data_IF_057703610230
#
_entry.id   IF_057703610230
#
_cell.length_a   1.000
_cell.length_b   1.000
_cell.length_c   1.000
_cell.angle_alpha   90.00
_cell.angle_beta   90.00
_cell.angle_gamma   90.00
#
_symmetry.space_group_name_H-M   'P 1'
#
loop_
_entity.id
_entity.type
_entity.pdbx_description
1 polymer ?
#
# COMPACT_ATOMS: atom_id res chain seq x y z
N UNK A 1 30.67 2.29 56.49
CA UNK A 1 29.60 1.56 55.43
C UNK A 1 28.62 2.54 54.85
N UNK A 2 29.50 3.41 53.43
CA UNK A 2 28.89 3.97 53.24
C UNK A 2 28.47 3.32 51.41
N UNK A 3 27.37 3.11 51.36
CA UNK A 3 26.37 2.63 50.33
C UNK A 3 26.52 4.29 49.16
N UNK A 4 27.66 4.04 47.87
CA UNK A 4 27.15 4.92 47.38
C UNK A 4 25.56 4.54 46.38
N UNK A 5 24.85 5.16 46.76
CA UNK A 5 23.61 5.42 46.01
C UNK A 5 24.13 6.32 44.79
N UNK A 6 24.30 5.36 43.45
CA UNK A 6 24.88 6.00 42.20
C UNK A 6 23.45 6.55 41.49
N UNK A 7 22.51 6.60 42.05
CA UNK A 7 21.47 6.86 41.44
C UNK A 7 20.34 8.34 41.94
N UNK A 8 21.04 9.49 41.66
CA UNK A 8 20.42 10.91 41.81
C UNK A 8 19.53 10.67 41.15
N UNK A 9 18.17 10.60 41.71
CA UNK A 9 16.83 11.06 40.73
C UNK A 9 16.50 12.20 40.43
N UNK A 10 17.66 13.54 40.51
CA UNK A 10 17.32 14.72 40.12
C UNK A 10 18.72 15.09 39.16
N UNK A 11 18.08 14.43 37.56
CA UNK A 11 19.00 15.00 37.02
C UNK A 11 18.60 16.36 36.65
N UNK A 12 18.85 16.98 37.45
CA UNK A 12 18.76 18.35 37.25
C UNK A 12 19.40 19.28 35.82
N UNK A 13 20.46 18.70 35.67
CA UNK A 13 20.66 19.49 33.71
C UNK A 13 20.31 18.61 32.73
N UNK A 14 19.15 18.14 32.80
CA UNK A 14 18.96 17.00 31.61
C UNK A 14 18.58 17.70 30.30
N UNK A 15 17.77 18.57 30.55
CA UNK A 15 17.81 19.42 29.31
C UNK A 15 18.97 20.64 28.43
N UNK A 16 19.98 20.48 29.38
CA UNK A 16 21.26 21.05 29.20
C UNK A 16 22.20 19.65 28.00
N UNK A 17 22.15 18.69 28.90
CA UNK A 17 22.55 17.37 28.33
C UNK A 17 22.01 17.00 27.23
N UNK A 18 20.65 17.29 26.85
CA UNK A 18 19.92 16.83 25.29
C UNK A 18 20.00 17.54 24.44
N UNK A 19 20.05 19.36 25.52
CA UNK A 19 20.34 20.29 24.03
C UNK A 19 21.85 19.98 23.43
N UNK A 20 22.61 19.71 24.29
CA UNK A 20 23.86 19.06 23.54
C UNK A 20 24.15 17.86 22.73
N UNK A 21 23.20 17.13 22.54
CA UNK A 21 23.29 15.67 21.98
C UNK A 21 22.88 16.25 20.35
N UNK A 22 21.38 16.66 20.73
CA UNK A 22 20.48 17.23 19.48
C UNK A 22 21.69 17.77 18.40
N UNK A 23 22.80 19.19 19.71
CA UNK A 23 23.82 19.79 18.82
C UNK A 23 24.95 19.03 18.02
N UNK A 24 25.51 17.78 18.70
CA UNK A 24 26.55 16.98 18.38
C UNK A 24 25.67 15.99 17.02
N UNK A 25 27.17 16.26 16.43
CA UNK A 25 26.71 14.89 15.10
C UNK A 25 28.11 13.96 15.51
N UNK A 26 27.70 12.97 15.37
CA UNK A 26 28.36 11.79 15.60
C UNK A 26 28.76 11.01 14.19
N UNK A 27 29.70 10.38 14.32
CA UNK A 27 30.04 9.40 12.86
C UNK A 27 30.27 7.95 13.90
N UNK A 28 29.03 7.07 13.17
CA UNK A 28 29.10 5.48 13.92
C UNK A 28 29.23 4.81 12.44
N UNK A 29 29.38 3.78 13.22
CA UNK A 29 29.32 2.20 12.05
C UNK A 29 28.47 2.52 10.74
N UNK A 30 27.08 3.17 11.12
CA UNK A 30 26.32 3.20 10.05
C UNK A 30 26.18 4.69 9.42
N UNK A 31 27.02 5.77 9.73
CA UNK A 31 27.54 6.71 9.09
C UNK A 31 27.35 7.91 9.99
N UNK A 32 26.63 9.03 9.47
CA UNK A 32 26.73 10.26 10.14
C UNK A 32 25.41 10.13 11.03
N UNK A 33 25.33 10.17 12.02
CA UNK A 33 24.70 9.86 13.38
C UNK A 33 23.93 11.50 14.18
N UNK A 34 23.00 12.12 13.55
CA UNK A 34 22.84 13.46 14.00
C UNK A 34 21.17 13.25 14.72
N UNK A 35 20.65 14.11 15.91
CA UNK A 35 19.52 13.83 16.55
C UNK A 35 19.15 15.78 16.17
N UNK A 36 17.56 15.48 15.70
CA UNK A 36 16.97 16.97 16.24
C UNK A 36 16.08 17.58 17.26
N UNK A 37 15.56 18.45 17.36
CA UNK A 37 14.94 18.83 18.65
C UNK A 37 13.75 18.30 18.01
N UNK A 38 12.89 17.58 18.79
CA UNK A 38 11.93 16.67 19.06
C UNK A 38 11.65 15.83 18.37
N UNK A 39 12.72 15.17 17.54
CA UNK A 39 12.77 14.03 16.95
C UNK A 39 13.13 12.79 17.57
N UNK A 40 12.84 11.46 17.67
CA UNK A 40 13.21 10.45 18.16
C UNK A 40 14.38 9.58 17.96
N UNK A 41 13.84 10.21 16.19
CA UNK A 41 14.62 9.11 15.07
C UNK A 41 16.18 10.05 14.83
N UNK A 42 17.14 9.27 13.94
CA UNK A 42 18.28 10.44 13.37
C UNK A 42 17.72 11.09 12.17
N UNK A 43 18.79 12.69 12.09
CA UNK A 43 17.78 13.36 10.89
C UNK A 43 19.01 13.24 9.99
N UNK A 44 19.99 12.68 10.32
CA UNK A 44 21.28 12.71 9.28
C UNK A 44 21.86 10.88 8.83
N UNK A 45 21.88 10.86 7.94
CA UNK A 45 22.42 9.16 7.79
C UNK A 45 21.52 8.24 6.73
N UNK A 46 22.15 6.87 6.34
CA UNK A 46 21.27 6.48 5.15
C UNK A 46 20.29 5.03 6.43
N UNK A 47 19.31 5.60 6.07
CA UNK A 47 18.06 4.97 6.78
C UNK A 47 17.84 3.64 6.27
N UNK A 48 17.73 3.57 4.91
CA UNK A 48 16.74 2.47 4.15
C UNK A 48 17.19 2.15 3.16
N UNK A 49 17.06 0.92 3.14
CA UNK A 49 17.38 0.34 1.77
C UNK A 49 16.03 -1.10 1.11
N UNK A 50 15.45 -0.36 -0.18
CA UNK A 50 14.59 -0.98 -0.70
C UNK A 50 15.22 -2.05 -1.69
N UNK A 51 14.63 -3.06 -1.34
CA UNK A 51 14.95 -4.62 -2.03
C UNK A 51 13.96 -4.56 -2.81
N UNK A 52 14.19 -4.94 -4.08
CA UNK A 52 13.39 -5.86 -5.19
C UNK A 52 13.81 -7.42 -4.96
N UNK A 53 12.66 -8.22 -4.72
CA UNK A 53 12.76 -9.37 -4.46
C UNK A 53 12.35 -9.84 -5.97
N UNK A 54 13.81 -10.87 -6.48
CA UNK A 54 13.72 -11.34 -7.70
C UNK A 54 13.58 -12.32 -7.70
N UNK A 55 13.03 -13.48 -8.89
CA UNK A 55 13.37 -14.92 -8.85
C UNK A 55 14.40 -15.23 -9.98
N UNK A 56 15.10 -16.15 -9.24
CA UNK A 56 16.73 -16.81 -9.99
C UNK A 56 16.78 -18.23 -10.19
N UNK A 57 17.17 -18.91 -10.77
CA UNK A 57 17.62 -19.84 -10.79
C UNK A 57 18.03 -20.99 -9.34
N UNK A 58 18.60 -20.72 -8.72
CA UNK A 58 18.71 -20.59 -7.07
C UNK A 58 17.70 -20.12 -6.14
N UNK A 59 17.18 -19.52 -6.26
CA UNK A 59 15.50 -19.27 -5.84
C UNK A 59 15.66 -18.06 -5.76
N UNK A 60 14.63 -17.30 -4.38
CA UNK A 60 14.54 -15.65 -4.54
C UNK A 60 15.89 -14.78 -4.11
N UNK A 61 16.28 -14.14 -4.57
CA UNK A 61 17.10 -12.93 -4.24
C UNK A 61 16.66 -11.34 -3.94
N UNK A 62 17.33 -10.88 -3.04
CA UNK A 62 17.14 -9.42 -2.01
C UNK A 62 17.83 -8.59 -3.17
N UNK A 63 17.58 -8.08 -4.27
CA UNK A 63 18.25 -7.09 -4.84
C UNK A 63 18.41 -5.55 -4.10
N UNK A 64 19.23 -5.02 -4.03
CA UNK A 64 18.81 -3.21 -3.33
C UNK A 64 18.88 -2.25 -4.83
N UNK A 65 17.67 -2.32 -4.77
CA UNK A 65 16.94 -1.08 -6.02
C UNK A 65 17.34 0.54 -5.53
N UNK A 66 17.18 1.26 -4.64
CA UNK A 66 17.38 2.37 -4.02
C UNK A 66 17.85 2.32 -2.71
N UNK A 67 18.48 3.50 -2.44
CA UNK A 67 19.13 3.70 -1.28
C UNK A 67 18.64 5.11 -0.27
N UNK A 68 17.65 5.09 0.46
CA UNK A 68 17.49 6.45 1.16
C UNK A 68 18.70 7.22 2.46
N UNK A 69 19.21 7.48 1.55
CA UNK A 69 21.02 8.07 2.21
C UNK A 69 20.92 9.81 2.36
N UNK A 70 20.51 10.24 1.99
CA UNK A 70 20.40 11.51 2.02
C UNK A 70 19.32 12.11 2.49
N UNK A 71 18.71 13.43 2.97
CA UNK A 71 17.79 14.04 3.88
C UNK A 71 16.73 14.58 2.65
N UNK A 72 15.71 13.60 2.26
CA UNK A 72 14.54 13.58 1.08
C UNK A 72 14.35 12.96 -0.15
N UNK A 73 15.58 12.88 -0.43
CA UNK A 73 15.92 11.97 -2.02
C UNK A 73 16.04 10.26 -1.66
N UNK A 74 15.38 9.57 -2.61
CA UNK A 74 15.85 8.07 -2.85
C UNK A 74 17.19 9.06 -4.24
N UNK A 75 18.41 7.54 -3.98
CA UNK A 75 19.13 7.29 -4.64
C UNK A 75 19.21 5.68 -5.11
N UNK A 76 20.09 5.44 -6.70
CA UNK A 76 20.42 4.38 -7.11
C UNK A 76 21.85 4.16 -6.51
N UNK A 77 21.78 2.37 -5.70
CA UNK A 77 23.10 2.25 -5.64
C UNK A 77 23.98 2.42 -6.58
N UNK A 78 25.00 2.24 -6.11
CA UNK A 78 26.42 2.35 -7.24
C UNK A 78 26.18 1.13 -8.08
N UNK A 79 25.67 -0.05 -7.51
CA UNK A 79 25.27 -0.88 -8.82
C UNK A 79 23.85 -0.75 -9.13
N UNK A 80 24.02 -0.41 -10.56
CA UNK A 80 22.81 -0.15 -11.34
C UNK A 80 21.77 -1.40 -11.31
N UNK A 81 21.23 -1.58 -10.11
CA UNK A 81 20.18 -2.74 -10.51
C UNK A 81 18.80 -2.55 -11.00
N UNK A 82 18.32 -3.20 -11.26
CA UNK A 82 16.80 -2.74 -12.31
C UNK A 82 16.24 -3.32 -11.81
N UNK A 83 14.60 -2.78 -11.28
CA UNK A 83 13.54 -2.98 -10.60
C UNK A 83 12.66 -3.87 -11.86
N UNK A 84 12.43 -5.37 -11.00
CA UNK A 84 11.39 -6.61 -11.70
C UNK A 84 10.49 -6.37 -10.60
N UNK A 85 8.90 -6.28 -11.88
CA UNK A 85 7.87 -5.96 -11.31
C UNK A 85 7.22 -7.19 -10.98
N UNK A 86 5.78 -7.40 -10.53
CA UNK A 86 5.17 -8.71 -10.52
C UNK A 86 4.92 -9.17 -12.14
N UNK A 87 4.81 -10.76 -12.37
CA UNK A 87 5.18 -11.05 -13.39
C UNK A 87 6.43 -11.45 -14.16
N UNK A 88 7.25 -11.04 -13.61
CA UNK A 88 8.88 -10.85 -13.98
C UNK A 88 9.62 -9.95 -15.11
N UNK A 89 8.66 -8.53 -15.21
CA UNK A 89 8.60 -7.45 -15.91
C UNK A 89 9.51 -6.67 -15.76
N UNK A 90 10.25 -5.71 -16.76
CA UNK A 90 10.78 -4.89 -16.92
C UNK A 90 10.01 -3.48 -16.80
N UNK A 91 9.04 -3.27 -17.19
CA UNK A 91 7.91 -2.44 -17.58
C UNK A 91 7.39 -2.29 -16.43
N UNK A 92 6.91 -0.79 -15.75
CA UNK A 92 6.41 -0.83 -14.40
C UNK A 92 4.68 -0.94 -15.15
N UNK A 93 4.48 -1.19 -14.21
CA UNK A 93 2.48 -1.53 -13.92
C UNK A 93 2.29 -0.23 -14.48
N UNK A 94 1.55 0.14 -15.52
CA UNK A 94 1.11 1.70 -15.54
C UNK A 94 -0.69 0.98 -15.30
N UNK A 95 -0.68 1.32 -14.21
CA UNK A 95 -2.71 1.36 -14.14
C UNK A 95 -3.20 2.16 -12.81
N UNK A 96 -3.93 2.53 -12.41
CA UNK A 96 -4.83 2.22 -11.49
C UNK A 96 -5.58 0.94 -11.85
N UNK A 97 -6.31 0.41 -10.59
CA UNK A 97 -6.99 -0.67 -10.48
C UNK A 97 -8.58 -0.44 -11.71
N UNK A 98 -8.22 -1.28 -13.14
CA UNK A 98 -9.90 -0.90 -13.80
C UNK A 98 -10.49 -1.70 -13.24
N UNK A 99 -12.13 -1.30 -13.25
CA UNK A 99 -13.48 -2.30 -13.19
C UNK A 99 -13.08 -3.27 -14.07
N UNK A 100 -12.46 -3.01 -15.66
CA UNK A 100 -12.88 -4.05 -16.42
C UNK A 100 -12.41 -5.92 -16.23
N UNK A 101 -13.13 -6.24 -16.49
CA UNK A 101 -13.34 -7.91 -15.94
C UNK A 101 -13.11 -8.21 -14.92
N UNK A 102 -13.73 -7.39 -14.19
CA UNK A 102 -14.51 -7.27 -12.21
C UNK A 102 -15.56 -7.77 -12.35
N UNK A 103 -15.72 -8.91 -11.60
CA UNK A 103 -16.94 -9.35 -11.19
C UNK A 103 -17.43 -8.66 -10.13
N UNK A 104 -18.80 -7.31 -10.74
CA UNK A 104 -19.46 -6.73 -9.47
C UNK A 104 -20.68 -7.52 -9.01
N UNK A 105 -20.57 -7.42 -7.50
CA UNK A 105 -22.27 -7.68 -6.87
C UNK A 105 -22.48 -6.27 -6.60
N UNK A 106 -23.73 -6.09 -7.47
CA UNK A 106 -24.78 -5.03 -7.18
C UNK A 106 -26.27 -5.15 -6.93
N UNK A 107 -26.54 -4.46 -5.35
CA UNK A 107 -27.93 -4.66 -5.19
C UNK A 107 -28.91 -3.84 -5.65
N UNK A 108 -29.89 -4.10 -6.26
CA UNK A 108 -30.62 -3.78 -6.38
C UNK A 108 -32.16 -3.83 -5.96
N UNK A 109 -33.02 -2.42 -6.16
CA UNK A 109 -34.29 -2.36 -4.99
C UNK A 109 -35.26 -2.63 -6.10
N UNK A 110 -36.40 -3.41 -5.83
CA UNK A 110 -37.57 -3.41 -6.34
C UNK A 110 -38.60 -2.18 -6.62
N UNK A 111 -38.59 -1.43 -7.61
CA UNK A 111 -39.24 0.13 -7.46
C UNK A 111 -39.60 0.32 -9.00
N UNK A 112 -40.86 0.03 -9.22
CA UNK A 112 -41.70 0.21 -10.90
C UNK A 112 -42.00 1.89 -10.45
N UNK A 113 -40.96 2.18 -12.21
CA UNK A 113 -40.59 1.61 -13.44
C UNK A 113 -39.09 1.62 -13.52
N UNK A 114 -38.10 1.68 -12.19
CA UNK A 114 -36.99 1.60 -12.69
C UNK A 114 -36.60 0.04 -12.27
N UNK A 115 -37.37 -0.98 -11.87
CA UNK A 115 -36.66 -1.87 -11.71
C UNK A 115 -37.87 -2.87 -11.26
N UNK A 116 -38.55 -4.23 -11.95
CA UNK A 116 -39.28 -4.76 -11.84
C UNK A 116 -38.98 -6.46 -12.42
N UNK A 117 -39.60 -7.04 -11.06
CA UNK A 117 -38.77 -8.36 -10.84
C UNK A 117 -39.75 -9.35 -11.62
N UNK A 118 -39.75 -10.02 -13.20
CA UNK A 118 -40.30 -10.99 -13.83
C UNK A 118 -39.61 -12.21 -13.16
N UNK A 119 -40.81 -13.38 -13.36
CA UNK A 119 -40.03 -14.75 -13.14
C UNK A 119 -40.26 -15.46 -14.56
N UNK A 120 -38.93 -15.94 -14.79
CA UNK A 120 -38.72 -16.51 -16.07
C UNK A 120 -38.16 -17.92 -15.93
N UNK A 121 -38.48 -19.25 -16.88
CA UNK A 121 -38.46 -20.54 -16.83
C UNK A 121 -37.21 -20.50 -17.84
N UNK A 122 -36.45 -20.96 -17.25
CA UNK A 122 -35.18 -21.53 -18.24
C UNK A 122 -35.65 -22.70 -19.08
N UNK A 123 -34.99 -22.88 -19.73
CA UNK A 123 -35.06 -24.10 -20.68
C UNK A 123 -35.27 -25.24 -20.13
N UNK A 124 -34.38 -25.30 -18.83
CA UNK A 124 -34.76 -26.52 -17.91
C UNK A 124 -35.66 -26.72 -16.87
N UNK A 125 -36.93 -25.99 -16.97
CA UNK A 125 -37.71 -25.80 -15.98
C UNK A 125 -37.02 -24.91 -14.17
N UNK A 126 -36.10 -24.44 -14.61
CA UNK A 126 -35.89 -23.65 -13.58
C UNK A 126 -36.31 -22.30 -13.67
N UNK A 127 -37.46 -21.73 -12.54
CA UNK A 127 -37.31 -20.27 -12.61
C UNK A 127 -36.83 -19.27 -12.01
N UNK A 128 -35.78 -18.61 -13.01
CA UNK A 128 -34.85 -17.34 -11.97
C UNK A 128 -35.97 -16.36 -12.36
N UNK A 129 -35.64 -15.11 -11.78
CA UNK A 129 -35.85 -13.51 -11.33
C UNK A 129 -35.52 -13.22 -12.26
N UNK A 130 -35.92 -12.33 -13.51
CA UNK A 130 -34.95 -11.79 -14.93
C UNK A 130 -35.62 -10.12 -13.92
N UNK A 131 -34.56 -8.96 -14.39
CA UNK A 131 -34.60 -7.90 -13.99
C UNK A 131 -34.68 -7.08 -15.01
N UNK A 132 -35.95 -6.70 -15.13
CA UNK A 132 -36.09 -5.62 -16.13
C UNK A 132 -36.56 -4.08 -15.63
N UNK A 133 -35.99 -3.28 -16.45
CA UNK A 133 -36.45 -1.72 -16.28
C UNK A 133 -35.06 -0.41 -16.40
N UNK A 134 -35.28 0.53 -16.09
CA UNK A 134 -34.23 1.43 -16.52
C UNK A 134 -32.73 0.84 -15.50
N UNK A 135 -32.63 0.20 -14.61
CA UNK A 135 -31.75 0.33 -13.99
C UNK A 135 -30.61 -1.22 -14.63
N UNK A 136 -31.54 -2.07 -14.85
CA UNK A 136 -31.19 -2.97 -15.27
C UNK A 136 -30.34 -2.90 -16.85
N UNK A 137 -31.40 -2.14 -17.52
CA UNK A 137 -30.93 -1.58 -18.75
C UNK A 137 -29.04 -0.64 -18.42
N UNK A 138 -29.59 0.19 -17.57
CA UNK A 138 -28.45 0.88 -17.67
C UNK A 138 -27.00 0.47 -16.93
N UNK A 139 -27.00 -0.73 -16.01
CA UNK A 139 -26.21 -1.69 -15.67
C UNK A 139 -25.40 -2.25 -16.97
N UNK A 140 -26.53 -3.15 -18.04
CA UNK A 140 -25.98 -3.64 -19.32
C UNK A 140 -25.51 -2.87 -19.86
N UNK A 141 -25.83 -1.23 -20.29
CA UNK A 141 -24.84 -0.15 -20.57
C UNK A 141 -23.80 -0.07 -20.10
N UNK A 142 -23.53 0.12 -18.91
CA UNK A 142 -22.34 0.04 -18.32
C UNK A 142 -21.32 -1.02 -18.26
N UNK A 143 -22.01 -1.98 -18.39
CA UNK A 143 -20.89 -3.29 -18.99
C UNK A 143 -20.44 -2.91 -19.93
N UNK A 144 -21.30 -2.81 -21.10
CA UNK A 144 -20.81 -2.82 -22.19
C UNK A 144 -19.38 -1.40 -22.06
N UNK A 145 -19.76 -0.44 -21.82
CA UNK A 145 -18.88 0.46 -21.86
C UNK A 145 -17.62 0.56 -20.78
N UNK A 146 -17.99 -0.03 -19.83
CA UNK A 146 -16.49 -0.20 -19.03
C UNK A 146 -16.18 -1.66 -18.93
N UNK A 147 -16.71 -2.50 -19.13
CA UNK A 147 -16.30 -4.00 -19.23
C UNK A 147 -16.06 -4.85 -18.07
N UNK A 148 -17.01 -4.50 -16.84
CA UNK A 148 -17.08 -5.08 -15.93
C UNK A 148 -17.78 -5.75 -16.04
N UNK A 149 -18.14 -7.41 -14.70
CA UNK A 149 -19.00 -8.28 -15.13
C UNK A 149 -20.41 -8.22 -14.25
N UNK A 150 -21.88 -7.53 -14.25
CA UNK A 150 -22.26 -7.46 -13.41
C UNK A 150 -23.42 -8.95 -13.05
N UNK A 151 -23.36 -9.24 -11.20
CA UNK A 151 -24.11 -9.96 -10.70
C UNK A 151 -25.06 -9.39 -10.11
N UNK A 152 -26.63 -9.25 -10.75
CA UNK A 152 -27.47 -8.56 -10.06
C UNK A 152 -28.25 -9.28 -8.76
N UNK A 153 -28.34 -8.51 -7.39
CA UNK A 153 -29.19 -9.04 -6.46
C UNK A 153 -30.25 -8.19 -5.89
N UNK A 154 -31.53 -8.34 -5.79
CA UNK A 154 -32.60 -8.09 -4.63
C UNK A 154 -31.76 -8.01 -3.69
N UNK A 155 -32.31 -6.26 -3.26
CA UNK A 155 -31.56 -6.05 -1.84
C UNK A 155 -32.87 -6.37 -0.81
N UNK A 156 -32.99 -7.34 -0.05
CA UNK A 156 -33.60 -7.20 0.91
C UNK A 156 -33.94 -6.16 1.93
#
# INVERSE_FOLDING_TARGET
>A
NSSSFCYDSRFIQSNLLLSQLDKTNFLGVSGPIQFGENQTDRISGSYYSIKNVQSSVYGLNYVSVLEYADPGNFRVPLQENTIVWPGNTLTPPTGRASLKGVTLRIGIIQSVPYTIVQKTTDSNGQTRPEYIGFIPDLVERLKTDIGFNPILQLAL
#
